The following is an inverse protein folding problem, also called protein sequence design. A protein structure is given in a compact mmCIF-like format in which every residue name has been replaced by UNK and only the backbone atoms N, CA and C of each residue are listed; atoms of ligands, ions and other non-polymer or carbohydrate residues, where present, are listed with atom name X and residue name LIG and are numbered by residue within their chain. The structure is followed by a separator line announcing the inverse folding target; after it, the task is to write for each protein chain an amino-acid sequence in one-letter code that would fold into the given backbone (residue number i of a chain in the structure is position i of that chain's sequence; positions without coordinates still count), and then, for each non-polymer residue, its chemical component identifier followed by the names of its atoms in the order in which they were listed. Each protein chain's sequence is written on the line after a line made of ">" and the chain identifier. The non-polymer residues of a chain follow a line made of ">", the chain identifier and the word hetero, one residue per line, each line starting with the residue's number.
data_IF_641946446234
#
_entry.id   IF_641946446234
#
_cell.length_a   1.000
_cell.length_b   1.000
_cell.length_c   1.000
_cell.angle_alpha   90.00
_cell.angle_beta   90.00
_cell.angle_gamma   90.00
#
_symmetry.space_group_name_H-M   'P 1'
#
loop_
_entity.id
_entity.type
_entity.pdbx_description
1 polymer ?
#
# COMPACT_ATOMS: atom_id res chain seq x y z
N UNK A 1 -25.48 8.28 15.60
CA UNK A 1 -25.51 7.70 14.60
C UNK A 1 -25.06 6.37 14.38
N UNK A 2 -26.57 5.36 14.04
CA UNK A 2 -26.21 3.87 13.84
C UNK A 2 -25.02 3.25 13.03
N UNK A 3 -24.07 2.76 13.65
CA UNK A 3 -23.48 2.32 12.98
C UNK A 3 -23.62 0.96 12.19
N UNK A 4 -23.33 1.14 11.20
CA UNK A 4 -24.18 -0.04 10.26
C UNK A 4 -22.57 -1.11 9.48
N UNK A 5 -22.90 -2.34 8.74
CA UNK A 5 -21.72 -3.08 8.14
C UNK A 5 -21.20 -2.36 6.71
N UNK A 6 -21.92 -1.56 6.41
CA UNK A 6 -21.82 -0.39 5.19
C UNK A 6 -20.71 0.12 5.80
N UNK A 7 -21.55 1.44 6.59
CA UNK A 7 -20.42 2.07 7.64
C UNK A 7 -18.96 1.89 7.84
N UNK A 8 -18.74 0.93 8.10
CA UNK A 8 -17.70 0.38 8.63
C UNK A 8 -16.84 -0.72 7.60
N UNK A 9 -17.30 -0.86 6.12
CA UNK A 9 -16.83 -1.12 5.10
C UNK A 9 -16.12 0.32 4.21
N UNK A 10 -16.90 1.37 4.62
CA UNK A 10 -16.32 2.47 3.81
C UNK A 10 -15.08 3.50 4.39
N UNK A 11 -15.36 3.16 6.32
CA UNK A 11 -14.22 3.27 6.66
C UNK A 11 -12.52 3.19 6.78
N UNK A 12 -13.87 1.69 6.38
CA UNK A 12 -12.18 0.82 6.23
C UNK A 12 -11.80 1.09 4.49
N UNK A 13 -12.32 0.93 3.51
CA UNK A 13 -11.69 1.61 2.24
C UNK A 13 -11.52 3.07 2.35
N UNK A 14 -12.22 3.80 2.94
CA UNK A 14 -11.40 5.24 3.18
C UNK A 14 -10.20 5.29 3.62
N UNK A 15 -9.96 4.52 4.54
CA UNK A 15 -8.88 4.81 5.32
C UNK A 15 -7.42 4.03 4.60
N UNK A 16 -7.28 2.50 3.75
CA UNK A 16 -7.14 2.28 2.77
C UNK A 16 -6.72 3.53 1.37
N UNK A 17 -7.63 4.03 0.54
CA UNK A 17 -7.78 5.12 -0.21
C UNK A 17 -6.89 6.58 0.47
N UNK A 18 -6.60 6.80 1.43
CA UNK A 18 -5.86 8.18 1.94
C UNK A 18 -5.06 7.04 2.65
N UNK A 19 -4.16 6.46 3.20
CA UNK A 19 -2.84 5.57 3.20
C UNK A 19 -2.11 5.58 1.98
N UNK A 20 -3.06 4.88 0.89
CA UNK A 20 -2.03 4.29 -0.50
C UNK A 20 -1.95 5.83 -1.14
N UNK A 21 -2.98 6.50 -0.96
CA UNK A 21 -2.51 8.41 -1.39
C UNK A 21 -1.31 9.02 -0.65
N UNK A 22 -1.19 8.47 0.29
CA UNK A 22 -0.25 9.23 1.12
C UNK A 22 0.93 8.45 0.90
N UNK A 23 1.53 7.52 1.00
CA UNK A 23 2.98 6.97 0.31
C UNK A 23 2.75 6.90 -0.80
N UNK A 24 2.04 6.88 -1.41
CA UNK A 24 2.38 7.17 -3.32
C UNK A 24 2.82 8.65 -3.13
N UNK A 25 2.26 9.69 -2.88
CA UNK A 25 2.90 11.31 -2.73
C UNK A 25 4.14 11.27 -2.21
N UNK A 26 3.96 10.73 -0.84
CA UNK A 26 5.52 10.71 -0.44
C UNK A 26 6.70 10.22 -0.97
N UNK A 27 6.26 8.83 -2.05
CA UNK A 27 7.08 8.22 -2.85
C UNK A 27 7.79 8.99 -3.86
N UNK A 28 6.49 9.54 -4.54
CA UNK A 28 6.80 10.62 -5.75
C UNK A 28 7.97 11.39 -5.58
N UNK A 29 7.22 12.28 -4.65
CA UNK A 29 8.41 13.70 -3.75
C UNK A 29 9.62 12.88 -3.60
N UNK A 30 9.75 11.91 -3.00
CA UNK A 30 11.14 11.19 -2.68
C UNK A 30 12.06 10.85 -4.08
N UNK A 31 11.17 10.05 -4.67
CA UNK A 31 11.92 10.09 -6.59
C UNK A 31 12.80 11.43 -7.16
N UNK A 32 11.62 12.41 -6.81
CA UNK A 32 12.13 14.20 -7.38
C UNK A 32 13.02 14.18 -6.43
N UNK A 33 13.26 14.27 -5.30
CA UNK A 33 14.00 14.93 -4.44
C UNK A 33 15.85 13.89 -5.14
N UNK A 34 15.61 12.90 -5.24
CA UNK A 34 16.79 11.95 -6.02
C UNK A 34 16.90 12.20 -7.37
N UNK A 35 16.25 12.89 -8.52
CA UNK A 35 16.23 13.23 -9.57
C UNK A 35 16.66 14.80 -9.12
N UNK A 36 17.00 15.25 -7.86
CA UNK A 36 17.67 16.64 -8.00
C UNK A 36 16.47 18.06 -8.75
N UNK A 37 15.26 17.60 -8.89
CA UNK A 37 13.87 18.51 -9.10
C UNK A 37 13.34 19.27 -7.83
N UNK A 38 13.77 17.97 -6.62
CA UNK A 38 13.42 19.15 -5.70
C UNK A 38 14.53 19.29 -4.96
N UNK A 39 14.33 20.17 -3.83
CA UNK A 39 15.67 20.83 -2.79
C UNK A 39 15.77 19.59 -1.94
N UNK A 40 17.13 19.01 -1.98
CA UNK A 40 17.53 17.98 -0.52
C UNK A 40 16.97 18.22 0.62
N UNK A 41 16.39 19.27 1.22
CA UNK A 41 16.00 20.08 2.19
C UNK A 41 14.52 19.45 2.29
N UNK A 42 14.05 19.13 1.22
CA UNK A 42 12.69 18.55 0.92
C UNK A 42 12.00 17.79 2.42
N UNK A 43 11.22 18.62 2.99
CA UNK A 43 10.49 17.60 4.32
C UNK A 43 9.70 16.60 4.16
N UNK A 44 8.87 16.67 3.07
CA UNK A 44 7.97 16.12 2.57
C UNK A 44 8.07 14.89 1.41
N UNK A 45 9.09 14.17 2.34
CA UNK A 45 8.89 12.98 1.01
C UNK A 45 9.07 11.61 2.15
N UNK A 46 8.96 10.34 1.46
CA UNK A 46 9.60 9.24 2.62
C UNK A 46 10.84 8.71 2.65
N UNK A 47 11.96 9.15 2.26
CA UNK A 47 12.89 9.04 2.32
C UNK A 47 13.08 7.29 2.12
N UNK A 48 12.18 6.21 1.63
CA UNK A 48 12.04 5.20 1.07
C UNK A 48 13.55 5.26 0.15
N UNK A 49 13.60 6.27 -0.94
CA UNK A 49 14.50 5.35 -2.09
C UNK A 49 15.76 5.27 -1.40
N UNK A 50 16.20 6.59 -0.41
CA UNK A 50 18.01 6.55 -0.08
C UNK A 50 17.89 5.36 0.92
N UNK A 51 16.65 4.86 1.98
CA UNK A 51 16.67 3.43 2.25
C UNK A 51 17.36 2.10 1.47
N UNK A 52 16.37 1.89 0.38
CA UNK A 52 16.33 0.93 -0.92
C UNK A 52 17.97 0.78 -1.02
N UNK A 53 18.73 2.39 -1.24
CA UNK A 53 20.11 2.17 -1.61
C UNK A 53 21.23 1.92 -0.89
N UNK A 54 20.53 2.47 0.64
CA UNK A 54 21.39 1.70 1.86
C UNK A 54 21.54 0.16 1.98
N UNK A 55 20.23 0.05 1.90
CA UNK A 55 20.12 -1.59 2.34
C UNK A 55 20.99 -2.26 1.57
N UNK A 56 20.32 -2.07 -0.38
CA UNK A 56 21.14 -2.98 -1.13
C UNK A 56 22.42 -2.59 -1.32
N UNK A 57 22.88 -1.54 -0.82
CA UNK A 57 24.32 -1.13 -1.47
C UNK A 57 25.29 -2.65 -0.37
N UNK A 58 25.05 -3.52 0.37
CA UNK A 58 26.10 -4.56 0.86
C UNK A 58 25.98 -5.43 -0.05
N UNK A 59 25.05 -5.55 -1.65
CA UNK A 59 25.46 -6.69 -2.13
C UNK A 59 25.59 -5.68 -3.59
N UNK A 60 26.47 -4.57 -3.71
CA UNK A 60 26.66 -4.00 -4.43
C UNK A 60 25.28 -3.81 -5.62
N UNK A 61 24.13 -3.79 -5.69
CA UNK A 61 23.01 -3.69 -6.57
C UNK A 61 23.07 -2.38 -7.37
N UNK A 62 23.10 -2.19 -8.39
CA UNK A 62 23.66 -0.73 -9.34
C UNK A 62 22.42 -0.10 -8.82
N UNK A 63 22.57 1.30 -8.58
CA UNK A 63 21.32 2.48 -8.30
C UNK A 63 20.19 2.58 -9.64
N UNK A 64 20.63 2.42 -10.67
CA UNK A 64 19.51 2.32 -12.16
C UNK A 64 18.42 0.96 -11.93
N UNK A 65 18.83 -0.20 -11.14
CA UNK A 65 17.79 -1.19 -10.49
C UNK A 65 17.06 -0.85 -9.53
N UNK A 66 18.00 -0.37 -8.51
CA UNK A 66 16.80 0.19 -7.46
C UNK A 66 15.94 1.28 -7.83
N UNK A 67 16.34 2.35 -8.59
CA UNK A 67 15.41 3.22 -9.34
C UNK A 67 14.42 2.51 -9.95
N UNK A 68 14.74 1.30 -10.87
CA UNK A 68 13.56 0.44 -11.26
C UNK A 68 12.40 -0.17 -10.67
N UNK A 69 13.16 -0.65 -9.32
CA UNK A 69 12.37 -1.33 -8.53
C UNK A 69 11.66 -0.52 -7.67
N UNK A 70 12.11 1.04 -7.17
CA UNK A 70 11.15 2.01 -6.82
C UNK A 70 10.07 2.69 -7.69
N UNK A 71 10.56 2.92 -8.93
CA UNK A 71 9.38 3.12 -10.09
C UNK A 71 8.13 2.03 -10.10
N UNK A 72 8.73 0.80 -10.14
CA UNK A 72 7.49 -0.42 -9.49
C UNK A 72 6.59 -0.34 -8.20
N UNK A 73 7.30 0.10 -7.56
CA UNK A 73 6.80 -0.13 -5.89
C UNK A 73 5.62 1.56 -6.30
N UNK A 74 6.23 2.69 -6.49
CA UNK A 74 5.41 3.93 -6.75
C UNK A 74 4.11 3.40 -7.61
N UNK A 75 4.19 2.91 -9.06
CA UNK A 75 3.40 2.16 -9.73
C UNK A 75 2.07 1.55 -8.73
N UNK A 76 2.38 0.79 -8.25
CA UNK A 76 1.95 -0.23 -7.33
C UNK A 76 0.90 0.63 -6.57
N UNK A 77 1.25 1.81 -5.86
CA UNK A 77 1.01 2.37 -4.52
C UNK A 77 -0.02 3.56 -5.18
N UNK A 78 0.29 3.68 -6.72
CA UNK A 78 -0.71 4.56 -7.36
C UNK A 78 -2.21 3.70 -7.88
N UNK A 79 -1.74 2.30 -7.93
CA UNK A 79 -3.08 1.65 -8.84
C UNK A 79 -3.65 1.15 -7.60
N UNK A 80 -3.05 0.87 -6.46
CA UNK A 80 -3.79 0.45 -5.02
C UNK A 80 -4.30 1.82 -4.92
N UNK A 81 -4.22 3.03 -4.99
CA UNK A 81 -4.84 4.48 -4.47
C UNK A 81 -6.07 4.32 -4.97
N UNK A 82 -5.93 4.25 -6.52
CA UNK A 82 -6.90 4.29 -7.44
C UNK A 82 -8.31 3.85 -6.96
N UNK A 83 -7.34 1.96 -7.33
CA UNK A 83 -8.48 0.83 -6.54
C UNK A 83 -9.48 1.50 -5.45
N UNK A 84 -8.94 1.68 -4.36
CA UNK A 84 -9.14 1.53 -3.07
C UNK A 84 -10.36 2.69 -3.53
N UNK A 85 -9.83 4.04 -3.90
CA UNK A 85 -11.07 5.60 -3.94
C UNK A 85 -12.12 5.02 -4.98
N UNK A 86 -11.92 3.68 -6.16
CA UNK A 86 -12.99 3.40 -6.96
C UNK A 86 -13.82 3.03 -6.04
N UNK A 87 -13.45 1.52 -5.14
CA UNK A 87 -14.02 0.74 -4.12
C UNK A 87 -14.83 1.40 -3.34
N UNK A 88 -14.15 2.68 -2.63
CA UNK A 88 -14.81 3.63 -1.81
C UNK A 88 -16.29 4.54 -2.28
N UNK A 89 -16.13 4.49 -3.82
CA UNK A 89 -16.67 5.33 -4.14
C UNK A 89 -18.11 4.21 -4.89
N UNK A 90 -17.74 2.85 -5.23
CA UNK A 90 -18.92 1.99 -6.02
C UNK A 90 -18.96 0.96 -5.04
N UNK A 91 -18.85 0.56 -3.88
CA UNK A 91 -19.04 -0.27 -3.17
C UNK A 91 -18.73 -1.54 -4.06
N UNK A 92 -18.23 -1.66 -4.97
CA UNK A 92 -18.35 -3.10 -6.08
C UNK A 92 -17.23 -3.82 -5.58
N UNK A 93 -17.74 -5.06 -5.42
CA UNK A 93 -16.70 -6.37 -4.87
C UNK A 93 -15.53 -6.56 -5.75
N UNK A 94 -15.73 -6.92 -7.11
CA UNK A 94 -14.25 -6.53 -8.17
C UNK A 94 -13.89 -5.62 -7.87
N UNK A 95 -13.75 -4.17 -7.70
CA UNK A 95 -12.84 -3.54 -7.29
C UNK A 95 -12.11 -3.43 -5.95
N UNK A 96 -13.12 -4.09 -4.83
CA UNK A 96 -12.30 -4.17 -3.36
C UNK A 96 -11.43 -5.46 -3.22
N UNK A 97 -11.91 -6.76 -4.24
CA UNK A 97 -10.53 -7.42 -4.41
C UNK A 97 -9.34 -7.06 -5.11
N UNK A 98 -9.64 -6.67 -6.10
CA UNK A 98 -8.46 -5.89 -6.65
C UNK A 98 -7.83 -4.89 -6.22
N UNK A 99 -8.35 -4.09 -5.59
CA UNK A 99 -7.53 -2.89 -4.90
C UNK A 99 -6.61 -3.73 -3.43
N UNK A 100 -7.48 -4.78 -3.04
CA UNK A 100 -6.78 -5.60 -1.72
C UNK A 100 -5.21 -6.45 -2.58
N UNK A 101 -5.45 -6.87 -3.67
CA UNK A 101 -4.64 -7.73 -4.47
C UNK A 101 -3.62 -7.21 -4.97
N UNK A 102 -3.42 -5.70 -5.44
CA UNK A 102 -2.37 -5.31 -5.49
C UNK A 102 -1.64 -4.33 -4.13
N UNK A 103 -2.70 -4.28 -3.36
CA UNK A 103 -1.79 -4.03 -1.68
C UNK A 103 -1.15 -4.82 -1.14
N UNK A 104 -1.87 -6.70 -1.50
CA UNK A 104 -1.18 -7.59 -0.85
C UNK A 104 -0.21 -8.00 -1.62
N UNK A 105 -0.06 -7.89 -3.38
CA UNK A 105 1.21 -8.15 -4.11
C UNK A 105 2.39 -7.17 -3.57
N UNK A 106 2.19 -5.91 -3.44
CA UNK A 106 3.22 -4.79 -3.05
C UNK A 106 3.70 -5.26 -1.90
N UNK A 107 3.04 -5.66 -0.59
CA UNK A 107 3.42 -6.24 0.52
C UNK A 107 4.00 -6.87 0.57
N UNK A 108 3.49 -8.18 0.37
CA UNK A 108 4.67 -9.45 -0.44
C UNK A 108 5.56 -9.29 -0.44
N UNK A 109 6.25 -8.74 -2.09
CA UNK A 109 7.02 -8.55 -2.73
C UNK A 109 8.17 -7.78 -1.37
N UNK A 110 7.81 -6.67 -0.48
CA UNK A 110 8.38 -5.83 0.08
C UNK A 110 8.85 -7.31 1.45
N UNK A 111 8.03 -8.44 1.38
CA UNK A 111 8.42 -9.04 2.70
C UNK A 111 9.30 -9.74 1.99
N UNK A 112 9.25 -10.32 0.65
CA UNK A 112 10.51 -11.40 -0.06
C UNK A 112 12.15 -10.50 -0.07
N UNK A 113 11.54 -8.78 -0.24
CA UNK A 113 12.92 -8.15 -0.67
C UNK A 113 13.54 -8.15 0.61
N UNK A 114 12.64 -7.97 2.31
CA UNK A 114 13.46 -7.68 3.54
C UNK A 114 14.51 -8.97 3.81
N UNK A 115 14.02 -10.11 3.20
CA UNK A 115 14.67 -11.48 3.57
C UNK A 115 15.83 -11.50 2.16
N UNK A 116 15.92 -10.89 0.70
CA UNK A 116 16.35 -10.99 -0.22
C UNK A 116 18.05 -9.87 0.41
N UNK A 117 17.18 -9.05 0.87
CA UNK A 117 18.40 -7.65 1.50
C UNK A 117 18.98 -7.67 2.62
N UNK A 118 18.04 -8.71 3.32
CA UNK A 118 18.60 -8.26 4.78
C UNK A 118 17.83 -7.53 5.62
N UNK A 119 16.91 -6.70 5.38
CA UNK A 119 16.43 -5.67 5.92
C UNK A 119 15.58 -5.78 7.12
N UNK A 120 15.56 -6.47 8.11
CA UNK A 120 15.15 -6.61 9.21
C UNK A 120 14.68 -5.33 9.64
N UNK A 121 15.11 -4.57 9.82
CA UNK A 121 14.66 -3.06 10.33
C UNK A 121 13.04 -3.03 9.93
N UNK A 122 12.80 -3.23 8.56
CA UNK A 122 11.59 -2.47 8.36
C UNK A 122 10.40 -3.91 8.49
N UNK A 123 10.80 -5.07 8.13
CA UNK A 123 9.90 -6.33 7.98
C UNK A 123 8.72 -6.33 8.97
N UNK A 124 8.90 -5.72 9.92
CA UNK A 124 7.64 -5.71 11.59
C UNK A 124 6.81 -5.01 10.39
N UNK A 125 7.26 -3.53 10.06
CA UNK A 125 5.99 -2.77 9.40
C UNK A 125 5.53 -3.40 7.97
N UNK A 126 6.59 -3.66 7.34
CA UNK A 126 5.85 -4.72 5.97
C UNK A 126 4.46 -5.81 6.63
N UNK A 127 5.24 -6.36 7.22
CA UNK A 127 4.01 -7.23 7.68
C UNK A 127 2.84 -6.68 8.37
N UNK A 128 3.15 -5.84 9.36
CA UNK A 128 1.81 -5.68 10.11
C UNK A 128 0.84 -4.36 8.73
N UNK A 129 1.73 -4.25 7.84
CA UNK A 129 0.50 -3.80 6.65
C UNK A 129 -0.07 -4.90 5.92
N UNK A 130 0.82 -5.64 5.80
CA UNK A 130 0.12 -7.00 5.07
C UNK A 130 -1.10 -7.76 5.53
N UNK A 131 -0.83 -8.03 7.27
CA UNK A 131 -1.74 -8.63 7.76
C UNK A 131 -2.86 -7.75 8.13
N UNK A 132 -2.97 -5.90 8.25
CA UNK A 132 -3.67 -4.57 7.94
C UNK A 132 -4.81 -4.75 6.67
N UNK A 133 -4.29 -5.18 5.54
CA UNK A 133 -5.04 -6.08 4.16
C UNK A 133 -5.62 -7.08 4.06
N UNK A 134 -5.22 -8.05 4.70
CA UNK A 134 -5.91 -9.19 5.21
C UNK A 134 -6.94 -9.13 6.21
N UNK A 135 -6.73 -8.74 6.75
CA UNK A 135 -8.09 -8.37 8.38
C UNK A 135 -9.09 -7.87 7.60
N UNK A 136 -8.57 -6.50 6.70
CA UNK A 136 -9.53 -5.31 6.43
C UNK A 136 -10.33 -6.07 5.14
N UNK A 137 -9.71 -7.07 4.59
CA UNK A 137 -10.50 -7.51 3.52
C UNK A 137 -11.44 -8.63 3.86
N UNK A 138 -10.69 -9.34 5.13
CA UNK A 138 -11.24 -11.00 5.74
C UNK A 138 -12.53 -10.05 6.65
N UNK A 139 -12.60 -8.96 6.84
CA UNK A 139 -13.81 -8.29 7.63
C UNK A 139 -14.46 -7.85 6.86
N UNK A 140 -14.46 -6.79 5.42
CA UNK A 140 -15.62 -6.60 4.60
C UNK A 140 -15.96 -7.85 4.01
N UNK A 141 -16.03 -8.82 4.19
CA UNK A 141 -16.13 -10.47 3.09
C UNK A 141 -17.06 -11.03 4.33
N UNK A 142 -17.25 -10.76 5.50
CA UNK A 142 -17.77 -11.05 6.50
C UNK A 142 -18.90 -10.31 6.52
N UNK A 143 -18.78 -9.04 6.95
CA UNK A 143 -19.87 -7.99 6.69
C UNK A 143 -20.80 -8.00 5.80
N UNK A 144 -20.54 -8.27 4.45
CA UNK A 144 -20.89 -8.38 2.69
C UNK A 144 -21.87 -9.71 3.48
N UNK A 145 -21.32 -11.08 3.60
CA UNK A 145 -22.26 -12.35 3.78
C UNK A 145 -23.28 -12.14 4.76
N UNK A 146 -23.03 -11.51 5.79
CA UNK A 146 -24.16 -11.16 7.12
C UNK A 146 -25.14 -10.65 6.37
N UNK A 147 -24.86 -9.65 5.83
CA UNK A 147 -26.35 -8.04 5.22
C UNK A 147 -27.18 -9.71 4.00
N UNK A 148 -26.20 -10.18 3.51
CA UNK A 148 -27.48 -10.99 2.83
C UNK A 148 -27.96 -12.19 3.10
N UNK A 149 -27.47 -12.88 4.09
CA UNK A 149 -28.59 -13.32 4.68
C UNK A 149 -29.25 -12.76 5.72
N UNK A 150 -29.05 -12.18 5.95
CA UNK A 150 -30.64 -10.97 6.72
C UNK A 150 -31.55 -10.67 5.62
N UNK A 151 -30.94 -10.51 4.39
CA UNK A 151 -32.11 -10.08 3.18
C UNK A 151 -32.83 -11.64 3.08
N UNK A 152 -32.56 -12.41 3.26
CA UNK A 152 -33.36 -14.03 2.71
C UNK A 152 -33.66 -14.37 3.83
N UNK A 153 -33.67 -14.02 4.95
CA UNK A 153 -34.65 -13.92 6.20
C UNK A 153 -35.94 -13.55 6.17
#
# INVERSE_FOLDING_TARGET
>A
MKVTGITVQKIILGFWSCYFSIVTLTNILDGLKAMGVLSKDWKFSSGNFEMILQTTAKMSVPAGFNAFLFCGVILLELTASILFWKSLLTTDDGNIYKAHAVGLILFAGFIMADEIFFAYGVEATHMRILFGLMLSLTTIIILRRTNENWKKS
#
